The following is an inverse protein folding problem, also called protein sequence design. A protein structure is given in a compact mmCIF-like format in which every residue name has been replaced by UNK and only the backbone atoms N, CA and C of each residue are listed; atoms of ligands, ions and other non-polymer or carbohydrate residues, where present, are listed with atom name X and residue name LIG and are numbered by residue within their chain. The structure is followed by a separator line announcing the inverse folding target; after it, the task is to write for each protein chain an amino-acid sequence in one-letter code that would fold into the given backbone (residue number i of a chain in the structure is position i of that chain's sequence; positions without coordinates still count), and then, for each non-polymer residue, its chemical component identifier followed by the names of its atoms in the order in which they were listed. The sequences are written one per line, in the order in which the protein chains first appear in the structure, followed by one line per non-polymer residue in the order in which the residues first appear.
data_IF_290815822195
#
_entry.id   IF_290815822195
#
_cell.length_a   1.000
_cell.length_b   1.000
_cell.length_c   1.000
_cell.angle_alpha   90.00
_cell.angle_beta   90.00
_cell.angle_gamma   90.00
#
_symmetry.space_group_name_H-M   'P 1'
#
loop_
_entity.id
_entity.type
_entity.pdbx_description
1 polymer ?
#
# COMPACT_ATOMS: atom_id res chain seq x y z
N UNK A 1 52.86 -15.39 -37.69
CA UNK A 1 52.57 -14.37 -38.13
C UNK A 1 51.35 -14.47 -37.79
N UNK A 2 50.66 -14.72 -36.40
CA UNK A 2 48.88 -14.87 -36.22
C UNK A 2 48.76 -13.57 -35.46
N UNK A 3 48.37 -12.33 -36.10
CA UNK A 3 47.81 -10.94 -35.05
C UNK A 3 46.73 -11.70 -34.57
N UNK A 4 46.45 -12.03 -33.27
CA UNK A 4 44.98 -12.10 -32.45
C UNK A 4 45.20 -10.69 -32.12
N UNK A 5 45.23 -9.72 -33.09
CA UNK A 5 44.43 -8.27 -31.90
C UNK A 5 43.27 -8.37 -31.12
N UNK A 6 43.85 -8.54 -30.13
CA UNK A 6 42.93 -8.28 -28.89
C UNK A 6 42.09 -6.61 -29.21
N UNK A 7 41.95 -5.90 -29.72
CA UNK A 7 41.09 -4.58 -29.25
C UNK A 7 40.23 -4.73 -27.70
N UNK A 8 40.93 -5.20 -26.68
CA UNK A 8 40.51 -4.44 -25.62
C UNK A 8 40.84 -3.39 -25.17
N UNK A 9 39.53 -2.55 -24.82
CA UNK A 9 39.53 -1.02 -24.21
C UNK A 9 40.74 -1.41 -23.56
N UNK A 10 41.02 -0.24 -23.06
CA UNK A 10 41.72 0.02 -21.69
C UNK A 10 40.82 -0.08 -20.50
N UNK A 11 39.51 0.15 -20.80
CA UNK A 11 38.26 -0.32 -19.50
C UNK A 11 38.25 -1.96 -19.59
N UNK A 12 38.86 -2.76 -20.27
CA UNK A 12 38.49 -3.98 -20.25
C UNK A 12 39.75 -5.14 -19.73
N UNK A 13 41.13 -4.39 -19.96
CA UNK A 13 42.03 -4.83 -19.42
C UNK A 13 42.09 -5.64 -17.99
N UNK A 14 41.40 -4.49 -17.50
CA UNK A 14 41.82 -5.01 -15.58
C UNK A 14 40.66 -6.37 -15.38
N UNK A 15 39.09 -6.20 -15.92
CA UNK A 15 38.77 -6.97 -15.66
C UNK A 15 38.81 -8.41 -16.08
N UNK A 16 39.22 -8.40 -17.03
CA UNK A 16 40.01 -9.57 -17.97
C UNK A 16 41.37 -10.18 -17.34
N UNK A 17 42.38 -9.57 -16.68
CA UNK A 17 43.14 -9.74 -15.72
C UNK A 17 42.75 -10.35 -14.20
N UNK A 18 41.63 -9.82 -14.12
CA UNK A 18 40.96 -10.84 -12.82
C UNK A 18 40.28 -12.23 -13.09
N UNK A 19 39.67 -12.14 -14.12
CA UNK A 19 39.39 -13.68 -14.10
C UNK A 19 40.63 -14.43 -14.63
N UNK A 20 41.88 -14.00 -15.40
CA UNK A 20 42.87 -14.56 -15.51
C UNK A 20 43.13 -15.54 -14.07
N UNK A 21 44.07 -14.23 -13.74
CA UNK A 21 43.93 -14.62 -12.13
C UNK A 21 43.24 -15.72 -11.24
N UNK A 22 42.38 -15.24 -11.54
CA UNK A 22 40.98 -16.46 -11.01
C UNK A 22 40.89 -17.42 -11.01
N UNK A 23 41.13 -17.48 -12.23
CA UNK A 23 40.96 -19.49 -13.22
C UNK A 23 41.81 -20.22 -12.77
N UNK A 24 41.32 -21.54 -12.30
CA UNK A 24 41.56 -22.26 -11.94
C UNK A 24 43.08 -23.12 -12.44
N UNK A 25 43.14 -23.19 -13.47
CA UNK A 25 44.17 -23.69 -14.47
C UNK A 25 45.60 -22.67 -14.50
N UNK A 26 45.15 -20.97 -14.16
CA UNK A 26 46.24 -20.20 -14.28
C UNK A 26 47.00 -20.45 -12.60
N UNK A 27 46.31 -20.61 -11.51
CA UNK A 27 46.22 -20.51 -10.24
C UNK A 27 47.19 -21.43 -9.86
N UNK A 28 47.29 -22.72 -10.88
CA UNK A 28 48.23 -24.06 -10.55
C UNK A 28 48.68 -24.23 -11.72
N UNK A 29 49.36 -23.04 -12.29
CA UNK A 29 50.44 -23.05 -13.24
C UNK A 29 50.31 -24.72 -14.73
N UNK A 30 49.47 -24.53 -14.77
CA UNK A 30 48.61 -26.12 -15.63
C UNK A 30 48.20 -24.75 -17.01
N UNK A 31 49.16 -24.13 -17.67
CA UNK A 31 48.79 -22.81 -18.76
C UNK A 31 49.81 -23.40 -19.64
N UNK A 32 49.12 -23.05 -20.89
CA UNK A 32 49.97 -22.92 -22.36
C UNK A 32 49.74 -22.36 -22.74
N UNK A 33 50.20 -22.27 -24.59
CA UNK A 33 49.63 -20.65 -25.36
C UNK A 33 48.15 -20.85 -25.69
N UNK A 34 47.79 -22.02 -25.77
CA UNK A 34 46.30 -21.90 -25.88
C UNK A 34 45.14 -22.04 -24.98
N UNK A 35 45.94 -21.37 -23.79
CA UNK A 35 45.18 -21.25 -22.57
C UNK A 35 43.92 -20.14 -22.48
N UNK A 36 44.24 -19.03 -23.57
CA UNK A 36 43.29 -17.91 -23.25
C UNK A 36 42.24 -18.37 -24.08
N UNK A 37 43.00 -18.79 -25.26
CA UNK A 37 42.11 -19.70 -26.95
C UNK A 37 40.89 -21.01 -25.92
N UNK A 38 41.42 -21.48 -25.24
CA UNK A 38 40.10 -22.69 -25.05
C UNK A 38 39.33 -22.00 -23.46
N UNK A 39 39.94 -20.73 -22.80
CA UNK A 39 38.80 -20.49 -21.96
C UNK A 39 38.15 -19.44 -22.35
N UNK A 40 36.87 -19.26 -22.81
CA UNK A 40 36.24 -18.58 -23.43
C UNK A 40 35.25 -17.38 -22.09
N UNK A 41 35.72 -18.22 -20.75
CA UNK A 41 35.17 -17.33 -19.73
C UNK A 41 35.89 -16.75 -19.44
N UNK A 42 36.76 -16.23 -19.57
CA UNK A 42 37.90 -15.02 -19.38
C UNK A 42 37.61 -13.57 -20.20
N UNK A 43 35.99 -13.84 -21.04
CA UNK A 43 36.29 -12.47 -21.33
C UNK A 43 34.34 -12.77 -21.24
N UNK A 44 33.86 -13.21 -20.26
CA UNK A 44 32.80 -12.91 -19.36
C UNK A 44 33.29 -12.21 -18.08
N UNK A 45 32.74 -10.97 -18.84
CA UNK A 45 33.46 -9.52 -17.69
C UNK A 45 32.44 -9.07 -16.80
N UNK A 46 32.34 -9.41 -15.48
CA UNK A 46 31.29 -9.21 -14.55
C UNK A 46 30.96 -7.35 -14.99
N UNK A 47 29.81 -7.21 -14.86
CA UNK A 47 29.20 -5.78 -14.71
C UNK A 47 29.44 -4.90 -13.62
N UNK A 48 30.80 -4.22 -13.24
CA UNK A 48 31.12 -3.00 -12.43
C UNK A 48 30.14 -2.06 -12.23
N UNK A 49 29.47 -2.62 -10.88
CA UNK A 49 28.50 -1.18 -10.64
C UNK A 49 28.87 0.10 -10.01
N UNK A 50 28.89 0.86 -11.04
CA UNK A 50 29.86 2.15 -10.90
C UNK A 50 28.78 3.09 -9.81
N UNK A 51 28.46 3.27 -8.83
CA UNK A 51 27.32 3.36 -7.69
C UNK A 51 27.70 4.94 -7.20
N UNK A 52 28.78 5.00 -6.96
CA UNK A 52 29.51 6.44 -6.85
C UNK A 52 29.23 7.87 -8.20
N UNK A 53 30.03 7.28 -9.50
CA UNK A 53 29.71 8.09 -9.94
C UNK A 53 28.26 8.31 -10.72
N UNK A 54 27.61 7.41 -10.26
CA UNK A 54 25.99 7.63 -11.10
C UNK A 54 25.00 8.31 -10.19
N UNK A 55 25.40 8.68 -8.55
CA UNK A 55 24.88 9.46 -7.76
C UNK A 55 25.87 10.61 -7.89
N UNK A 56 26.91 10.92 -8.42
CA UNK A 56 27.12 12.22 -8.67
C UNK A 56 27.12 12.89 -10.07
N UNK A 57 26.67 11.99 -10.89
CA UNK A 57 26.01 12.75 -12.19
C UNK A 57 24.43 12.36 -11.62
N UNK A 58 24.06 12.25 -10.89
CA UNK A 58 22.57 12.20 -10.36
C UNK A 58 22.53 13.55 -9.79
N UNK A 59 23.25 13.94 -8.83
CA UNK A 59 23.42 14.99 -7.84
C UNK A 59 23.70 16.18 -9.11
N UNK A 60 24.99 16.47 -9.40
CA UNK A 60 25.33 17.27 -10.32
C UNK A 60 23.88 17.61 -11.20
N UNK A 61 23.64 16.86 -12.16
CA UNK A 61 21.75 17.12 -12.99
C UNK A 61 21.47 17.77 -12.53
N UNK A 62 20.96 17.67 -11.29
CA UNK A 62 19.88 18.08 -10.19
C UNK A 62 20.18 19.64 -10.11
N UNK A 63 21.36 20.04 -9.32
CA UNK A 63 21.98 20.78 -9.43
C UNK A 63 22.04 21.67 -10.68
N UNK A 64 22.26 21.65 -11.53
CA UNK A 64 22.68 22.52 -12.88
C UNK A 64 20.43 22.88 -13.65
N UNK A 65 20.45 21.17 -13.39
CA UNK A 65 18.47 21.43 -14.82
C UNK A 65 18.06 21.63 -13.60
N UNK A 66 17.91 21.08 -12.34
CA UNK A 66 16.89 21.21 -11.23
C UNK A 66 16.20 19.72 -11.57
N UNK A 67 14.66 19.47 -10.68
CA UNK A 67 14.13 18.06 -10.70
C UNK A 67 13.27 17.83 -12.24
N UNK A 68 13.60 16.39 -12.46
CA UNK A 68 12.56 16.56 -13.56
C UNK A 68 11.49 16.74 -13.52
N UNK A 69 10.60 16.59 -12.23
CA UNK A 69 8.81 17.35 -11.98
C UNK A 69 9.33 18.26 -11.57
N UNK A 70 8.49 19.52 -12.59
CA UNK A 70 8.57 20.53 -12.31
C UNK A 70 7.54 20.87 -10.52
N UNK A 71 8.29 22.04 -10.35
CA UNK A 71 7.81 22.23 -8.49
C UNK A 71 6.90 23.21 -8.99
N UNK A 72 5.57 23.22 -8.63
CA UNK A 72 4.51 24.11 -9.35
C UNK A 72 4.64 25.60 -8.24
N UNK A 73 5.52 25.22 -7.20
CA UNK A 73 5.63 26.98 -6.39
C UNK A 73 7.05 26.99 -6.01
N UNK A 74 7.46 28.43 -6.28
CA UNK A 74 9.17 28.82 -5.89
C UNK A 74 9.54 27.80 -4.05
N UNK A 75 9.03 27.40 -3.67
CA UNK A 75 8.97 26.71 -2.34
C UNK A 75 10.36 26.22 -2.22
N UNK A 76 11.18 26.61 -1.71
CA UNK A 76 12.55 25.96 -0.97
C UNK A 76 12.60 24.79 -0.33
N UNK A 77 13.15 23.74 -0.32
CA UNK A 77 13.19 22.39 0.35
C UNK A 77 13.02 23.32 1.82
N UNK A 78 12.19 22.29 3.26
CA UNK A 78 12.75 22.63 4.39
C UNK A 78 14.31 22.43 4.80
N UNK A 79 14.73 23.51 5.58
CA UNK A 79 15.78 23.23 6.45
C UNK A 79 15.89 22.41 7.53
N UNK A 80 14.59 22.12 8.14
CA UNK A 80 14.26 21.73 9.40
C UNK A 80 14.35 19.76 8.81
N UNK A 81 15.29 18.94 9.65
CA UNK A 81 15.20 18.14 10.08
C UNK A 81 14.34 17.68 10.52
N UNK A 82 13.26 16.26 10.21
CA UNK A 82 12.23 16.24 10.84
C UNK A 82 13.26 15.36 12.30
N UNK A 83 12.56 15.32 13.22
CA UNK A 83 12.65 14.51 14.54
C UNK A 83 11.98 13.59 14.64
N UNK A 84 12.59 12.87 14.23
CA UNK A 84 12.22 10.85 14.68
C UNK A 84 12.06 10.73 15.95
N UNK A 85 10.50 10.27 16.26
CA UNK A 85 9.93 9.58 17.57
C UNK A 85 11.27 8.97 17.97
N UNK A 86 11.29 8.70 19.50
CA UNK A 86 12.27 7.78 20.15
C UNK A 86 11.73 6.21 20.12
N UNK A 87 11.61 5.01 19.31
CA UNK A 87 11.21 4.08 19.24
C UNK A 87 11.28 3.35 20.36
N UNK A 88 10.57 2.33 21.36
CA UNK A 88 10.89 1.42 22.46
C UNK A 88 11.94 0.50 22.08
N UNK A 89 12.70 0.00 23.03
CA UNK A 89 13.84 -1.22 22.70
C UNK A 89 12.91 -2.26 22.89
N UNK A 90 12.96 -3.40 22.05
CA UNK A 90 12.46 -4.68 21.50
C UNK A 90 11.88 -4.76 20.58
N UNK A 91 11.24 -6.32 20.49
CA UNK A 91 9.92 -6.60 19.36
C UNK A 91 8.66 -5.36 19.65
N UNK A 92 8.00 -5.08 18.54
CA UNK A 92 6.58 -4.40 18.78
C UNK A 92 5.48 -5.10 19.50
N UNK A 93 4.64 -4.19 20.04
CA UNK A 93 3.37 -5.42 20.72
C UNK A 93 2.82 -6.30 19.74
N UNK A 94 2.52 -7.29 20.33
CA UNK A 94 1.12 -8.25 19.37
C UNK A 94 0.19 -7.14 18.98
N UNK A 95 -0.36 -7.66 17.91
CA UNK A 95 -1.42 -6.42 16.72
C UNK A 95 -2.23 -7.40 16.31
N UNK A 96 -3.31 -7.13 15.05
CA UNK A 96 -4.10 -7.83 14.53
C UNK A 96 -3.90 -8.69 12.84
N UNK A 97 -2.36 -8.33 13.10
CA UNK A 97 -1.49 -9.31 11.93
C UNK A 97 -1.42 -10.78 12.57
N UNK A 98 -0.98 -10.42 14.02
CA UNK A 98 -0.56 -12.50 14.63
C UNK A 98 -1.58 -12.72 14.64
N UNK A 99 -3.38 -12.40 14.74
CA UNK A 99 -4.36 -12.99 14.89
C UNK A 99 -4.68 -13.56 13.76
N UNK A 100 -4.44 -13.08 11.92
CA UNK A 100 -4.56 -12.82 10.61
C UNK A 100 -3.74 -14.08 10.29
N UNK A 101 -2.13 -13.98 11.10
CA UNK A 101 -1.17 -15.51 10.45
C UNK A 101 -1.85 -16.49 11.15
N UNK A 102 -2.25 -16.52 12.49
CA UNK A 102 -2.82 -17.76 13.51
C UNK A 102 -4.45 -18.17 12.95
N UNK A 103 -4.78 -17.59 12.54
CA UNK A 103 -6.49 -17.75 12.29
C UNK A 103 -7.44 -17.75 10.83
N UNK A 104 -5.97 -17.19 10.24
CA UNK A 104 -6.41 -17.56 8.52
C UNK A 104 -7.51 -16.01 8.80
N UNK A 105 -8.22 -15.16 7.46
CA UNK A 105 -8.71 -14.23 6.88
C UNK A 105 -9.99 -14.21 8.07
N UNK A 106 -10.86 -15.64 8.29
CA UNK A 106 -11.93 -15.43 8.26
C UNK A 106 -11.70 -15.53 10.29
N UNK A 107 -10.76 -16.07 10.56
CA UNK A 107 -10.44 -15.35 12.40
C UNK A 107 -10.35 -14.09 12.39
N UNK A 108 -9.75 -13.84 11.43
CA UNK A 108 -9.11 -12.24 11.63
C UNK A 108 -10.47 -11.31 11.62
N UNK A 109 -11.42 -11.32 10.54
CA UNK A 109 -12.76 -10.90 10.14
C UNK A 109 -13.54 -10.77 11.66
N UNK A 110 -13.75 -12.37 12.51
CA UNK A 110 -14.31 -12.48 13.63
C UNK A 110 -13.80 -11.66 14.86
N UNK A 111 -12.48 -11.45 14.74
CA UNK A 111 -11.92 -10.75 15.65
C UNK A 111 -12.13 -9.31 15.74
N UNK A 112 -11.90 -8.92 14.59
CA UNK A 112 -12.84 -7.46 13.91
C UNK A 112 -13.69 -7.13 14.33
N UNK A 113 -14.53 -8.47 14.10
CA UNK A 113 -16.32 -7.90 14.45
C UNK A 113 -16.56 -8.01 16.28
N UNK A 114 -15.89 -8.97 16.94
CA UNK A 114 -15.36 -8.86 18.51
C UNK A 114 -14.70 -7.98 19.41
N UNK A 115 -13.87 -6.56 18.46
CA UNK A 115 -13.27 -6.05 19.15
C UNK A 115 -14.21 -4.87 19.64
N UNK A 116 -14.07 -4.59 21.07
CA UNK A 116 -14.54 -4.30 21.98
C UNK A 116 -14.42 -2.14 21.61
N UNK A 117 -15.15 -1.41 20.59
CA UNK A 117 -14.95 -0.37 20.11
C UNK A 117 -14.53 -0.20 18.47
N UNK A 118 -14.48 1.12 18.18
CA UNK A 118 -13.74 1.78 17.03
C UNK A 118 -12.57 1.24 16.74
N UNK A 119 -12.28 0.58 15.78
CA UNK A 119 -10.73 0.52 15.06
C UNK A 119 -10.70 1.70 13.84
N UNK A 120 -9.30 1.57 13.77
CA UNK A 120 -8.79 3.00 12.55
C UNK A 120 -7.77 1.92 12.09
N UNK A 121 -8.08 2.34 10.72
CA UNK A 121 -7.31 1.79 9.39
C UNK A 121 -6.20 3.37 9.12
N UNK A 122 -4.98 3.13 9.26
CA UNK A 122 -4.31 4.75 8.86
C UNK A 122 -3.65 4.52 7.65
N UNK A 123 -4.27 5.55 6.63
CA UNK A 123 -3.56 5.93 5.33
C UNK A 123 -2.56 6.48 5.02
N UNK A 124 -2.22 7.22 6.07
CA UNK A 124 -1.13 8.25 5.50
C UNK A 124 0.00 7.53 4.95
N UNK A 125 0.14 6.27 4.57
CA UNK A 125 1.26 5.50 3.58
C UNK A 125 0.83 5.87 2.64
N UNK A 126 -0.47 6.21 2.30
CA UNK A 126 -0.96 5.82 0.69
C UNK A 126 -2.15 6.83 0.38
N UNK A 127 -3.19 6.67 1.11
CA UNK A 127 -3.91 7.27 0.33
C UNK A 127 -3.85 8.99 1.12
N UNK A 128 -3.76 8.90 1.54
CA UNK A 128 -3.23 10.60 2.32
C UNK A 128 -2.72 11.56 1.59
N UNK A 129 -1.44 11.00 1.08
CA UNK A 129 0.18 11.60 0.66
C UNK A 129 -0.84 11.59 -0.59
N UNK A 130 -1.52 10.52 -1.62
CA UNK A 130 -2.32 10.54 -2.65
C UNK A 130 -2.88 11.49 -3.06
N UNK A 131 -3.62 12.11 -2.13
CA UNK A 131 -4.41 13.06 -2.07
C UNK A 131 -4.05 14.60 -1.80
N UNK A 132 -3.02 14.54 -1.05
CA UNK A 132 -2.50 15.68 -0.35
C UNK A 132 -0.89 16.11 -1.65
N UNK A 133 -0.40 15.28 -1.68
CA UNK A 133 1.35 15.10 -2.12
C UNK A 133 1.15 14.61 -3.37
N UNK A 134 -0.32 14.40 -4.70
CA UNK A 134 0.64 14.03 -5.28
C UNK A 134 0.97 12.63 -5.61
N UNK A 135 1.11 12.00 -3.94
CA UNK A 135 1.12 10.50 -4.15
C UNK A 135 3.09 10.33 -4.26
N UNK A 136 3.59 11.63 -3.28
CA UNK A 136 5.17 11.87 -4.00
C UNK A 136 6.07 11.21 -2.41
N UNK A 137 5.38 11.10 -1.34
CA UNK A 137 6.37 10.61 -0.28
C UNK A 137 6.99 9.21 -0.62
N UNK A 138 8.18 9.18 -0.55
CA UNK A 138 9.31 8.31 -0.62
C UNK A 138 9.44 6.97 0.77
N UNK A 139 9.98 6.36 -0.64
CA UNK A 139 10.39 4.98 1.03
C UNK A 139 11.37 5.43 1.92
N UNK A 140 11.73 6.22 1.81
CA UNK A 140 13.07 6.66 2.46
C UNK A 140 12.25 7.31 3.91
N UNK A 141 11.72 8.17 3.72
CA UNK A 141 10.44 8.90 4.94
C UNK A 141 9.56 7.90 5.69
N UNK A 142 8.99 6.59 4.65
CA UNK A 142 7.88 6.26 4.91
C UNK A 142 8.84 4.82 5.82
N UNK A 143 9.66 4.65 6.04
CA UNK A 143 10.84 3.81 6.82
C UNK A 143 11.47 4.41 8.30
N UNK A 144 11.60 5.61 8.05
CA UNK A 144 11.61 6.01 9.24
C UNK A 144 11.24 6.32 10.58
N UNK A 145 9.61 6.31 10.07
CA UNK A 145 8.67 6.98 11.09
C UNK A 145 8.07 5.45 11.09
N UNK A 146 8.18 4.49 10.55
CA UNK A 146 7.81 2.71 10.46
C UNK A 146 8.03 1.95 11.56
N UNK A 147 9.13 1.92 12.64
CA UNK A 147 8.78 1.13 13.76
C UNK A 147 8.54 2.32 14.54
N UNK A 148 8.21 3.38 14.59
CA UNK A 148 7.58 4.10 15.85
C UNK A 148 6.13 3.99 15.68
N UNK A 149 5.60 3.66 14.19
CA UNK A 149 4.36 2.90 14.04
C UNK A 149 3.92 1.78 14.30
N UNK A 150 4.51 0.78 14.09
CA UNK A 150 5.22 -0.14 14.57
C UNK A 150 4.46 -0.82 16.35
N UNK A 151 4.98 0.27 17.03
CA UNK A 151 5.23 0.22 18.55
C UNK A 151 3.81 0.96 19.37
N UNK A 152 4.04 2.02 18.41
CA UNK A 152 2.49 2.82 19.30
C UNK A 152 1.25 2.92 18.76
N UNK A 153 1.19 2.62 17.30
CA UNK A 153 0.03 2.25 16.75
C UNK A 153 -0.36 0.52 16.80
N UNK A 154 0.28 -0.18 17.55
CA UNK A 154 0.04 -1.39 17.36
C UNK A 154 -1.28 -2.21 16.99
N UNK A 155 -2.52 -1.18 17.81
CA UNK A 155 -3.69 -1.79 17.74
C UNK A 155 -4.46 -1.47 16.44
N UNK A 156 -3.59 -0.80 15.61
CA UNK A 156 -4.83 -0.67 14.32
C UNK A 156 -5.41 -1.99 13.40
N UNK A 157 -6.36 -1.38 12.81
CA UNK A 157 -6.96 -2.67 12.19
C UNK A 157 -5.95 -2.96 11.09
N UNK A 158 -5.70 -1.73 10.50
CA UNK A 158 -4.33 -2.08 9.38
C UNK A 158 -3.77 -0.88 9.07
N UNK A 159 -2.31 -0.75 8.42
CA UNK A 159 -1.78 0.32 7.72
C UNK A 159 -1.77 0.06 6.44
N UNK A 160 -2.87 1.36 5.37
CA UNK A 160 -2.98 0.97 3.68
C UNK A 160 -1.74 1.94 3.96
N UNK A 161 -0.72 1.14 2.73
CA UNK A 161 0.37 1.66 2.33
C UNK A 161 1.15 1.13 1.12
N UNK A 162 -0.21 0.70 0.26
CA UNK A 162 0.22 -0.08 -1.08
C UNK A 162 -0.63 0.07 -2.13
N UNK A 163 -0.95 -0.33 -3.16
CA UNK A 163 -1.77 0.06 -4.70
C UNK A 163 -2.28 1.29 -4.87
N UNK A 164 -3.26 1.45 -5.56
CA UNK A 164 -3.57 2.74 -5.57
C UNK A 164 -2.98 3.65 -6.80
N UNK A 165 -2.53 4.71 -6.78
CA UNK A 165 -1.13 5.15 -7.63
C UNK A 165 0.37 5.01 -6.99
N UNK A 166 0.44 4.37 -6.04
CA UNK A 166 1.76 4.08 -5.53
C UNK A 166 2.60 3.47 -6.02
N UNK A 167 2.00 2.53 -6.84
CA UNK A 167 2.67 1.54 -7.62
C UNK A 167 3.21 1.86 -8.90
N UNK A 168 3.02 2.94 -10.15
CA UNK A 168 2.86 3.63 -10.62
C UNK A 168 3.82 4.89 -10.75
N UNK A 169 3.53 5.64 -9.82
CA UNK A 169 4.17 6.82 -9.37
C UNK A 169 5.85 6.14 -8.54
N UNK A 170 5.85 5.36 -7.80
CA UNK A 170 6.97 4.90 -7.34
C UNK A 170 8.23 4.98 -8.57
N UNK A 171 7.54 4.14 -9.63
CA UNK A 171 8.65 3.83 -10.70
C UNK A 171 8.87 5.05 -11.40
N UNK A 172 7.27 5.46 -12.00
CA UNK A 172 7.85 6.48 -12.87
C UNK A 172 8.23 8.12 -12.69
N UNK A 173 7.52 8.59 -10.74
CA UNK A 173 8.59 9.63 -10.31
C UNK A 173 9.24 9.81 -9.68
N UNK A 174 9.06 8.44 -8.75
CA UNK A 174 10.44 8.12 -7.54
C UNK A 174 10.83 7.61 -7.63
N UNK A 175 11.34 7.18 -8.88
CA UNK A 175 12.59 6.01 -9.43
C UNK A 175 12.58 4.97 -8.45
N UNK A 176 11.98 4.78 -7.68
CA UNK A 176 12.16 3.53 -6.57
C UNK A 176 10.95 2.26 -6.94
N UNK A 177 11.50 1.26 -6.57
CA UNK A 177 10.87 -0.13 -6.81
C UNK A 177 9.82 -0.18 -5.78
N UNK A 178 8.43 -0.24 -5.65
CA UNK A 178 7.49 -0.21 -4.94
C UNK A 178 7.47 -1.80 -4.28
N UNK A 179 8.07 -2.83 -5.22
CA UNK A 179 8.15 -4.35 -3.97
C UNK A 179 8.96 -4.35 -2.97
N UNK A 180 10.38 -3.35 -3.28
CA UNK A 180 11.28 -2.81 -2.59
C UNK A 180 10.61 -2.71 -1.12
N UNK A 181 9.55 -1.63 -1.67
CA UNK A 181 9.13 -0.40 -0.25
C UNK A 181 8.15 -1.50 0.37
N UNK A 182 7.28 -1.94 0.08
CA UNK A 182 6.34 -3.41 0.88
C UNK A 182 7.07 -3.91 1.50
N UNK A 183 8.26 -5.07 1.13
CA UNK A 183 9.30 -5.67 1.71
C UNK A 183 9.88 -4.83 2.79
N UNK A 184 10.51 -3.73 2.84
CA UNK A 184 11.15 -2.88 3.77
C UNK A 184 10.29 -2.68 4.69
N UNK A 185 9.36 -1.87 4.57
CA UNK A 185 7.72 -1.46 5.29
C UNK A 185 7.66 -2.52 6.09
N UNK A 186 7.22 -3.75 5.62
CA UNK A 186 7.28 -5.35 6.19
C UNK A 186 7.71 -5.97 7.41
N UNK A 187 9.28 -5.44 7.17
CA UNK A 187 10.39 -5.87 7.85
C UNK A 187 10.46 -4.67 9.40
N UNK A 188 10.12 -3.86 8.93
CA UNK A 188 9.47 -2.39 10.23
C UNK A 188 8.56 -2.63 10.56
N UNK A 189 7.54 -3.44 10.11
CA UNK A 189 6.12 -3.35 10.44
C UNK A 189 5.17 -4.36 10.93
N UNK A 190 5.98 -5.86 11.55
CA UNK A 190 5.80 -7.05 11.50
C UNK A 190 4.61 -7.39 12.21
N UNK A 191 3.80 -6.44 12.74
CA UNK A 191 2.40 -6.90 13.69
C UNK A 191 1.16 -5.70 13.25
N UNK A 192 1.14 -4.91 12.72
CA UNK A 192 0.20 -4.81 12.06
C UNK A 192 -0.43 -4.93 10.55
N UNK A 193 -1.63 -5.52 10.21
CA UNK A 193 -1.84 -6.15 9.13
C UNK A 193 -1.92 -4.64 7.66
N UNK A 194 -0.78 -5.17 6.31
CA UNK A 194 -1.32 -4.23 5.26
C UNK A 194 -2.03 -4.26 4.52
N UNK A 195 -2.29 -3.11 4.29
CA UNK A 195 -3.58 -2.93 3.20
C UNK A 195 -3.38 -2.25 2.01
N UNK A 196 -3.98 -2.83 0.71
CA UNK A 196 -4.06 -1.69 -0.49
C UNK A 196 -5.03 -1.90 -1.02
N UNK A 197 -5.02 -0.93 -1.59
CA UNK A 197 -6.42 -0.69 -2.62
C UNK A 197 -6.02 -1.47 -4.31
N UNK A 198 -6.87 -2.77 -4.43
CA UNK A 198 -6.96 -3.50 -5.67
C UNK A 198 -8.06 -2.68 -6.42
N UNK A 199 -7.90 -2.25 -7.62
CA UNK A 199 -9.03 -2.64 -8.70
C UNK A 199 -8.86 -3.78 -9.74
N UNK A 200 -10.48 -4.05 -9.23
CA UNK A 200 -11.13 -5.80 -9.42
C UNK A 200 -9.55 -6.59 -10.87
N UNK A 201 -10.71 -5.61 -11.87
CA UNK A 201 -10.03 -6.22 -13.10
C UNK A 201 -8.67 -5.67 -13.50
N UNK A 202 -7.84 -4.84 -13.14
CA UNK A 202 -6.78 -4.13 -13.12
C UNK A 202 -5.38 -4.45 -12.34
N UNK A 203 -5.91 -4.75 -11.30
CA UNK A 203 -5.06 -4.89 -10.07
C UNK A 203 -4.27 -2.88 -9.94
N UNK A 204 -3.32 -2.53 -10.30
CA UNK A 204 -2.25 -1.54 -10.17
C UNK A 204 -2.47 -0.94 -11.09
N UNK A 205 -3.06 -1.40 -12.80
CA UNK A 205 -2.51 -1.06 -13.64
C UNK A 205 -3.27 0.25 -14.41
N UNK A 206 -3.63 0.78 -15.67
CA UNK A 206 -4.23 1.66 -16.36
C UNK A 206 -4.98 1.10 -17.63
N UNK A 207 -4.69 -0.31 -17.99
CA UNK A 207 -5.52 -1.07 -18.77
C UNK A 207 -6.07 -2.19 -18.76
N UNK A 208 -6.59 -2.75 -19.26
CA UNK A 208 -7.20 -4.38 -18.87
C UNK A 208 -6.17 -5.27 -19.22
N UNK A 209 -6.27 -6.25 -18.47
CA UNK A 209 -5.33 -7.38 -18.15
C UNK A 209 -5.98 -8.99 -18.24
N UNK A 210 -5.37 -9.90 -18.58
CA UNK A 210 -5.80 -11.05 -18.61
C UNK A 210 -5.89 -11.36 -17.40
N UNK A 211 -6.76 -12.42 -17.17
CA UNK A 211 -7.14 -12.86 -15.33
C UNK A 211 -6.22 -13.47 -14.81
N UNK A 212 -5.22 -14.24 -15.36
CA UNK A 212 -3.97 -14.73 -14.99
C UNK A 212 -2.85 -13.84 -14.29
N UNK A 213 -2.34 -12.46 -14.85
CA UNK A 213 -2.07 -11.69 -14.22
C UNK A 213 -2.56 -10.74 -12.92
N UNK A 214 -3.48 -10.93 -12.84
CA UNK A 214 -4.29 -10.71 -11.48
C UNK A 214 -4.35 -11.50 -10.49
N UNK A 215 -4.46 -12.80 -10.65
CA UNK A 215 -4.14 -13.45 -10.12
C UNK A 215 -2.33 -13.76 -10.29
N UNK A 216 -1.63 -13.82 -10.87
CA UNK A 216 -0.26 -13.63 -9.84
C UNK A 216 -0.04 -12.59 -9.36
N UNK A 217 -0.54 -11.32 -9.02
CA UNK A 217 -0.42 -9.91 -9.10
C UNK A 217 -0.58 -9.91 -7.68
N UNK A 218 -2.04 -10.43 -7.42
CA UNK A 218 -2.34 -10.72 -6.09
C UNK A 218 -1.55 -11.94 -4.95
N UNK A 219 -1.09 -12.95 -5.89
CA UNK A 219 -0.14 -13.89 -5.41
C UNK A 219 1.21 -13.05 -4.66
N UNK A 220 1.88 -12.75 -5.76
CA UNK A 220 2.92 -12.01 -5.92
C UNK A 220 2.98 -10.93 -4.06
N UNK A 221 1.83 -10.03 -4.34
CA UNK A 221 1.33 -9.26 -3.13
C UNK A 221 1.37 -9.58 -1.81
N UNK A 222 0.81 -11.22 -1.62
CA UNK A 222 0.70 -11.66 -0.21
C UNK A 222 2.28 -12.48 -0.34
N UNK A 223 2.63 -12.77 -1.20
CA UNK A 223 3.79 -13.57 -0.59
C UNK A 223 4.92 -12.56 -0.32
N UNK A 224 4.76 -11.16 -0.60
CA UNK A 224 5.75 -10.01 -0.38
C UNK A 224 5.07 -9.48 0.82
N UNK A 225 3.99 -9.77 1.71
CA UNK A 225 3.58 -9.38 3.08
C UNK A 225 2.31 -8.45 3.07
N UNK A 226 1.75 -8.49 1.52
CA UNK A 226 0.46 -8.24 1.72
C UNK A 226 -0.63 -8.53 2.50
N UNK A 227 -1.18 -7.91 3.36
CA UNK A 227 -2.62 -8.95 4.08
C UNK A 227 -4.00 -8.83 3.80
N UNK A 228 -4.43 -7.85 3.50
CA UNK A 228 -5.38 -7.35 3.37
C UNK A 228 -5.47 -6.44 1.90
N UNK A 229 -6.77 -7.15 1.11
CA UNK A 229 -7.42 -6.49 -0.50
C UNK A 229 -8.50 -5.74 -0.31
N UNK A 230 -8.41 -4.60 -0.19
CA UNK A 230 -9.79 -3.55 -1.03
C UNK A 230 -9.66 -3.57 -1.77
N UNK A 231 -10.77 -4.61 -2.43
CA UNK A 231 -11.33 -4.98 -4.25
C UNK A 231 -12.65 -3.99 -4.48
N UNK A 232 -12.33 -2.81 -4.81
CA UNK A 232 -13.12 -1.96 -5.67
C UNK A 232 -13.02 -1.91 -7.59
N UNK A 233 -14.46 -1.60 -7.79
CA UNK A 233 -14.53 -1.18 -9.33
C UNK A 233 -15.28 -0.33 -9.45
N UNK A 234 -14.72 1.15 -10.36
CA UNK A 234 -14.81 2.31 -10.20
C UNK A 234 -16.91 2.45 -10.96
N UNK A 235 -16.95 1.29 -11.15
CA UNK A 235 -18.49 1.25 -11.46
C UNK A 235 -19.51 0.62 -10.41
N UNK A 236 -18.65 0.19 -9.56
CA UNK A 236 -19.83 -1.39 -8.70
C UNK A 236 -19.84 -2.19 -9.77
N UNK A 237 -19.35 -2.52 -10.68
CA UNK A 237 -19.82 -3.74 -11.65
C UNK A 237 -19.20 -4.90 -10.64
N UNK A 238 -19.90 -5.68 -10.65
CA UNK A 238 -19.69 -6.95 -10.01
C UNK A 238 -19.07 -7.95 -10.62
N UNK A 239 -19.01 -8.68 -11.49
CA UNK A 239 -17.92 -9.37 -12.21
C UNK A 239 -16.90 -8.86 -12.58
N UNK A 240 -16.23 -8.00 -12.61
CA UNK A 240 -14.58 -7.23 -12.10
C UNK A 240 -14.52 -7.21 -10.86
N UNK A 241 -15.33 -7.20 -9.47
CA UNK A 241 -15.08 -7.47 -8.42
C UNK A 241 -15.07 -8.75 -7.68
N UNK A 242 -16.04 -9.24 -8.68
CA UNK A 242 -15.69 -11.14 -8.16
C UNK A 242 -14.30 -11.54 -8.33
N UNK A 243 -14.16 -11.41 -10.15
CA UNK A 243 -12.58 -11.36 -10.41
C UNK A 243 -11.47 -11.50 -9.31
N UNK A 244 -11.32 -9.96 -9.02
CA UNK A 244 -10.31 -9.01 -7.97
C UNK A 244 -10.28 -10.24 -6.36
N UNK A 245 -11.98 -10.25 -5.98
CA UNK A 245 -12.05 -11.09 -5.03
C UNK A 245 -11.38 -12.11 -5.29
N UNK A 246 -11.64 -13.37 -6.13
CA UNK A 246 -10.81 -14.63 -6.13
C UNK A 246 -9.44 -14.68 -6.25
N UNK A 247 -9.18 -13.59 -6.78
CA UNK A 247 -7.69 -13.59 -7.08
C UNK A 247 -6.81 -12.85 -5.23
N UNK A 248 -7.64 -12.58 -5.07
CA UNK A 248 -6.69 -12.06 -3.82
C UNK A 248 -7.05 -13.20 -2.63
N UNK A 249 -8.21 -13.78 -2.29
CA UNK A 249 -8.89 -15.00 -1.78
C UNK A 249 -8.09 -16.19 -2.11
N UNK A 250 -7.73 -16.73 -3.15
CA UNK A 250 -7.26 -17.67 -4.15
C UNK A 250 -5.61 -17.63 -3.59
N UNK A 251 -4.81 -16.41 -3.52
CA UNK A 251 -3.85 -15.83 -2.90
C UNK A 251 -3.60 -16.04 -1.11
N UNK A 252 -5.19 -16.45 -0.58
CA UNK A 252 -4.62 -16.57 1.08
C UNK A 252 -4.97 -15.09 1.49
N UNK A 253 -5.27 -14.00 0.81
CA UNK A 253 -5.44 -12.45 1.48
C UNK A 253 -6.96 -12.50 1.78
N UNK A 254 -6.54 -11.42 2.86
CA UNK A 254 -8.44 -10.63 3.44
C UNK A 254 -9.16 -10.29 2.16
N UNK A 255 -10.10 -10.82 1.96
CA UNK A 255 -11.01 -10.04 1.10
C UNK A 255 -11.85 -9.27 1.50
N UNK A 256 -11.57 -7.85 1.21
CA UNK A 256 -12.24 -6.55 1.84
C UNK A 256 -12.98 -6.36 0.68
N UNK A 257 -14.37 -6.61 0.49
CA UNK A 257 -15.13 -6.08 -1.13
C UNK A 257 -15.41 -4.63 -0.74
N UNK A 258 -15.46 -3.63 -1.26
CA UNK A 258 -15.67 -2.28 -1.58
C UNK A 258 -16.47 -2.17 -2.50
N UNK A 259 -17.93 -1.18 -1.91
CA UNK A 259 -18.93 -0.29 -2.65
C UNK A 259 -18.52 0.65 -3.04
N UNK A 260 -18.22 1.78 -4.15
CA UNK A 260 -18.39 2.80 -4.18
C UNK A 260 -19.39 3.51 -3.90
N UNK A 261 -19.40 5.02 -3.27
CA UNK A 261 -20.71 5.31 -2.80
C UNK A 261 -20.78 6.46 -3.66
N UNK A 262 -21.84 6.90 -3.82
CA UNK A 262 -22.53 7.91 -4.65
C UNK A 262 -23.87 8.31 -4.53
N UNK A 263 -24.19 9.74 -4.57
CA UNK A 263 -25.45 10.01 -4.76
C UNK A 263 -25.82 10.32 -2.89
N UNK A 264 -27.35 10.13 -3.00
CA UNK A 264 -27.42 10.38 -1.08
C UNK A 264 -28.48 9.84 -0.97
N UNK A 265 -28.35 8.44 0.12
CA UNK A 265 -29.04 7.82 0.37
C UNK A 265 -30.40 8.29 1.39
N UNK A 266 -29.87 9.51 2.21
CA UNK A 266 -31.30 10.10 2.65
C UNK A 266 -31.79 11.06 1.90
N UNK A 267 -31.46 11.56 0.52
CA UNK A 267 -32.49 12.36 -0.53
C UNK A 267 -33.54 11.26 -0.76
N UNK A 268 -34.97 11.68 -0.87
CA UNK A 268 -35.97 10.67 -1.47
C UNK A 268 -35.80 11.18 -3.13
N UNK A 269 -35.71 11.83 -3.28
CA UNK A 269 -35.94 12.51 -4.78
C UNK A 269 -34.37 12.07 -5.86
N UNK A 270 -33.10 10.96 -4.97
CA UNK A 270 -32.34 10.43 -5.72
C UNK A 270 -32.49 8.97 -5.72
N UNK A 271 -33.50 8.30 -6.40
CA UNK A 271 -33.99 6.42 -6.68
C UNK A 271 -32.98 6.10 -7.65
N UNK A 272 -31.72 6.44 -8.30
CA UNK A 272 -30.90 5.79 -8.73
C UNK A 272 -29.86 4.96 -7.86
N UNK A 273 -29.03 5.52 -6.85
CA UNK A 273 -28.18 4.95 -5.88
C UNK A 273 -29.33 5.24 -4.55
N UNK A 274 -30.47 4.43 -4.63
CA UNK A 274 -30.67 4.39 -3.19
C UNK A 274 -30.53 3.11 -2.14
N UNK A 275 -31.06 3.30 -1.02
CA UNK A 275 -30.68 2.88 0.01
C UNK A 275 -30.51 1.08 -0.27
N UNK A 276 -31.45 0.44 -1.63
CA UNK A 276 -32.03 -0.95 -2.00
C UNK A 276 -30.94 -1.43 -2.47
N UNK A 277 -30.19 -0.10 -3.38
CA UNK A 277 -29.19 -0.34 -4.38
C UNK A 277 -27.75 -0.97 -3.54
N UNK A 278 -27.87 -0.30 -2.73
CA UNK A 278 -26.12 -1.15 -1.67
C UNK A 278 -26.89 -1.92 -1.13
N UNK A 279 -28.05 -2.06 -0.69
CA UNK A 279 -28.07 -3.53 0.10
C UNK A 279 -27.83 -4.33 -1.06
N UNK A 280 -28.45 -4.40 -1.46
CA UNK A 280 -28.94 -5.58 -2.50
C UNK A 280 -27.37 -5.37 -3.69
N UNK A 281 -26.30 -5.13 -3.63
CA UNK A 281 -25.37 -5.15 -3.96
C UNK A 281 -24.15 -5.47 -2.90
N UNK A 282 -24.64 -5.23 -1.49
CA UNK A 282 -23.95 -6.04 -0.35
C UNK A 282 -23.95 -7.44 -0.92
N UNK A 283 -25.22 -7.43 -0.51
CA UNK A 283 -25.97 -9.22 -0.96
C UNK A 283 -25.28 -10.38 -1.98
N UNK A 284 -25.18 -9.70 -3.14
CA UNK A 284 -24.05 -10.07 -4.15
C UNK A 284 -22.59 -10.33 -3.26
N UNK A 285 -21.96 -9.19 -2.71
CA UNK A 285 -20.62 -9.47 -2.53
C UNK A 285 -20.29 -10.43 -1.28
N UNK A 286 -21.23 -10.26 -0.54
CA UNK A 286 -21.75 -11.40 0.33
C UNK A 286 -21.36 -12.70 0.07
N UNK A 287 -22.03 -13.32 -0.96
CA UNK A 287 -22.37 -14.40 -2.24
C UNK A 287 -21.18 -14.58 -2.52
N UNK A 288 -20.59 -13.61 -3.04
CA UNK A 288 -18.77 -13.75 -3.54
C UNK A 288 -17.76 -14.38 -2.56
N UNK A 289 -18.51 -13.99 -1.17
CA UNK A 289 -17.60 -14.54 0.18
C UNK A 289 -16.17 -13.32 0.40
N UNK A 290 -16.79 -12.18 0.31
CA UNK A 290 -16.35 -11.06 1.30
C UNK A 290 -16.02 -11.43 2.51
N UNK A 291 -14.79 -11.35 3.32
CA UNK A 291 -14.51 -11.17 4.78
C UNK A 291 -15.21 -10.34 5.46
N UNK A 292 -14.65 -8.98 4.73
CA UNK A 292 -14.78 -7.62 5.33
C UNK A 292 -15.99 -6.36 4.06
N UNK A 293 -17.08 -6.25 4.34
CA UNK A 293 -17.52 -5.40 3.39
C UNK A 293 -17.35 -3.87 4.06
N UNK A 294 -16.72 -3.27 2.74
CA UNK A 294 -16.17 -1.93 2.80
C UNK A 294 -17.35 -0.94 2.09
N UNK A 295 -17.84 0.59 2.55
CA UNK A 295 -18.07 1.43 1.81
C UNK A 295 -17.17 2.54 1.76
N UNK A 296 -16.73 2.97 0.25
CA UNK A 296 -15.68 3.72 -0.35
C UNK A 296 -16.24 5.21 -0.56
N UNK A 297 -16.56 6.23 -0.06
CA UNK A 297 -17.36 7.49 -0.16
C UNK A 297 -15.68 7.88 -0.66
N UNK A 298 -15.00 8.07 -1.78
CA UNK A 298 -14.17 8.29 -2.64
C UNK A 298 -14.31 9.99 -2.67
N UNK A 299 -15.63 10.70 -2.50
CA UNK A 299 -15.46 11.87 -2.66
C UNK A 299 -15.91 12.85 -1.56
N UNK A 300 -16.49 11.89 -0.48
CA UNK A 300 -16.58 13.07 0.70
C UNK A 300 -18.25 13.44 1.14
N UNK A 301 -18.98 12.52 0.20
CA UNK A 301 -20.40 12.43 0.34
C UNK A 301 -20.96 11.93 0.89
N UNK A 302 -20.83 11.14 1.86
CA UNK A 302 -21.27 10.43 3.00
C UNK A 302 -21.59 11.51 3.98
N UNK A 303 -22.58 12.00 3.78
CA UNK A 303 -22.81 13.00 5.07
C UNK A 303 -23.40 11.96 6.40
N UNK A 304 -23.42 12.84 7.69
CA UNK A 304 -23.75 11.87 9.16
C UNK A 304 -25.29 11.52 9.22
N UNK A 305 -26.27 12.14 8.55
CA UNK A 305 -27.39 11.13 8.19
C UNK A 305 -27.84 9.52 7.28
N UNK A 306 -26.81 10.51 6.02
CA UNK A 306 -26.38 9.28 4.99
C UNK A 306 -26.07 8.11 5.62
N UNK A 307 -24.85 8.67 6.39
CA UNK A 307 -23.94 7.41 7.37
C UNK A 307 -25.15 6.92 7.86
N UNK A 308 -25.84 7.49 9.13
CA UNK A 308 -26.45 6.06 9.87
C UNK A 308 -27.38 5.52 9.26
N UNK A 309 -28.13 6.37 8.15
CA UNK A 309 -29.28 5.50 7.26
C UNK A 309 -28.59 3.89 6.95
N UNK A 310 -27.64 4.12 6.18
CA UNK A 310 -26.88 3.26 5.52
C UNK A 310 -26.03 2.08 6.38
N UNK A 311 -25.62 3.04 7.66
CA UNK A 311 -24.69 1.61 8.25
C UNK A 311 -25.49 0.96 9.36
N UNK A 312 -26.61 1.70 9.51
CA UNK A 312 -27.75 0.53 10.53
C UNK A 312 -28.22 -0.53 9.64
N UNK A 313 -28.70 -0.06 8.48
CA UNK A 313 -29.49 -0.98 7.39
C UNK A 313 -28.58 -2.23 7.08
N UNK A 314 -26.88 -1.90 6.96
CA UNK A 314 -25.95 -2.79 6.50
C UNK A 314 -25.69 -3.85 7.28
N UNK A 315 -25.71 -3.03 9.00
CA UNK A 315 -25.56 -3.40 10.29
C UNK A 315 -26.29 -4.92 10.36
N UNK A 316 -28.12 -4.55 10.33
CA UNK A 316 -28.78 -5.45 10.66
C UNK A 316 -28.98 -6.19 9.32
N UNK A 317 -28.81 -6.15 8.46
CA UNK A 317 -28.83 -7.37 7.06
C UNK A 317 -27.37 -8.19 7.32
N UNK A 318 -26.01 -7.43 7.70
CA UNK A 318 -25.17 -8.63 8.36
C UNK A 318 -24.71 -8.49 9.54
N UNK A 319 -25.06 -8.88 10.56
CA UNK A 319 -24.88 -8.93 11.87
C UNK A 319 -23.32 -9.23 12.03
N UNK A 320 -22.44 -9.74 11.78
CA UNK A 320 -21.70 -11.01 11.87
C UNK A 320 -20.73 -10.55 10.95
N UNK A 321 -20.65 -9.47 10.33
CA UNK A 321 -19.52 -9.59 9.22
C UNK A 321 -19.28 -7.56 9.53
N UNK A 322 -17.38 -7.88 9.45
CA UNK A 322 -16.96 -6.47 9.92
C UNK A 322 -17.36 -5.70 8.70
N UNK A 323 -18.20 -4.23 9.31
CA UNK A 323 -18.27 -2.96 8.08
C UNK A 323 -16.99 -1.93 8.60
N UNK A 324 -16.61 -1.79 7.13
CA UNK A 324 -15.57 -0.80 7.30
C UNK A 324 -15.98 0.67 6.51
N UNK A 325 -15.65 2.11 6.93
CA UNK A 325 -16.23 2.67 6.27
C UNK A 325 -14.67 3.82 5.48
N UNK A 326 -14.85 3.93 4.31
CA UNK A 326 -13.82 5.20 3.91
C UNK A 326 -14.28 6.04 3.47
N UNK A 327 -13.74 7.19 3.71
CA UNK A 327 -14.69 8.92 3.29
C UNK A 327 -13.35 9.40 2.54
N UNK A 328 -13.36 10.62 2.28
CA UNK A 328 -12.65 11.72 2.22
C UNK A 328 -13.01 12.88 3.16
N UNK A 329 -12.43 13.88 3.55
CA UNK A 329 -12.82 15.20 4.11
C UNK A 329 -13.01 16.34 3.61
N UNK A 330 -13.77 16.02 2.16
CA UNK A 330 -13.30 17.06 0.79
C UNK A 330 -14.57 18.06 1.81
N UNK A 331 -15.73 17.45 2.19
CA UNK A 331 -16.59 18.70 2.69
C UNK A 331 -16.45 19.04 3.93
N UNK A 332 -15.35 18.57 5.02
CA UNK A 332 -15.15 19.49 5.74
C UNK A 332 -15.87 18.69 7.24
N UNK A 333 -16.63 17.37 6.61
CA UNK A 333 -17.76 16.77 7.78
C UNK A 333 -17.01 15.11 7.60
N UNK A 334 -16.12 14.69 7.33
CA UNK A 334 -15.37 13.79 7.55
C UNK A 334 -15.66 12.97 9.32
N UNK A 335 -15.10 13.47 9.76
CA UNK A 335 -15.09 13.03 11.42
C UNK A 335 -16.21 12.87 11.92
N UNK A 336 -17.04 13.89 11.52
CA UNK A 336 -18.53 13.94 11.90
C UNK A 336 -19.07 12.51 11.34
N UNK A 337 -18.97 12.32 10.15
CA UNK A 337 -19.49 11.27 9.21
C UNK A 337 -18.78 10.02 9.68
N UNK A 338 -17.47 9.75 10.43
CA UNK A 338 -17.34 8.51 10.91
C UNK A 338 -17.52 8.80 11.68
N UNK A 339 -17.69 9.27 12.99
CA UNK A 339 -18.31 9.30 14.37
C UNK A 339 -19.92 8.66 14.47
N UNK A 340 -20.72 9.17 12.94
CA UNK A 340 -22.16 8.60 12.92
C UNK A 340 -21.67 7.39 12.10
N UNK A 341 -21.13 6.60 11.67
CA UNK A 341 -20.94 5.47 10.91
C UNK A 341 -20.50 4.40 12.17
N UNK A 342 -19.38 5.17 13.12
CA UNK A 342 -19.31 4.40 14.67
C UNK A 342 -20.63 3.97 15.21
N UNK A 343 -21.77 5.05 15.79
CA UNK A 343 -22.87 5.01 16.29
C UNK A 343 -23.67 3.72 15.69
N UNK A 344 -23.41 3.98 13.98
CA UNK A 344 -24.65 3.16 13.44
C UNK A 344 -23.99 1.33 13.34
N UNK A 345 -22.83 1.60 13.74
CA UNK A 345 -22.42 0.08 13.78
C UNK A 345 -21.15 -0.36 12.73
N UNK A 346 -20.33 0.69 12.40
CA UNK A 346 -19.00 0.09 12.06
C UNK A 346 -18.10 -0.02 12.43
N UNK A 347 -17.32 -1.20 12.33
CA UNK A 347 -16.06 -1.74 13.07
C UNK A 347 -14.92 -0.82 12.96
N UNK A 348 -14.74 -0.54 11.82
CA UNK A 348 -13.65 0.02 11.17
C UNK A 348 -14.03 1.57 10.60
N UNK A 349 -12.73 2.42 10.65
CA UNK A 349 -13.23 3.92 10.05
C UNK A 349 -11.37 4.12 9.39
N UNK A 350 -11.48 4.55 8.19
CA UNK A 350 -9.95 5.36 7.70
C UNK A 350 -9.70 6.72 8.12
N UNK A 351 -8.64 6.77 8.70
CA UNK A 351 -8.44 8.30 8.97
C UNK A 351 -6.90 8.38 8.45
N UNK A 352 -6.03 9.87 8.40
CA UNK A 352 -5.20 9.72 8.70
C UNK A 352 -4.49 10.41 9.80
N UNK A 353 -2.68 10.59 9.81
CA UNK A 353 -2.29 11.37 10.46
C UNK A 353 -2.71 12.85 10.76
N UNK A 354 -3.01 13.45 11.96
CA UNK A 354 -3.28 14.75 11.91
C UNK A 354 -2.69 16.18 10.58
N UNK A 355 -1.21 15.80 10.42
CA UNK A 355 -0.55 16.46 9.75
C UNK A 355 -0.97 16.47 8.39
N UNK A 356 -1.45 15.00 7.60
CA UNK A 356 -1.58 14.44 6.43
C UNK A 356 -2.86 14.31 6.36
N UNK A 357 -4.22 14.78 7.37
CA UNK A 357 -5.74 14.86 7.14
C UNK A 357 -6.26 15.59 6.73
N UNK A 358 -7.31 15.81 6.78
CA UNK A 358 -8.76 16.84 5.89
C UNK A 358 -7.97 17.36 4.63
N UNK A 359 -9.12 18.54 4.32
CA UNK A 359 -9.32 18.63 2.89
C UNK A 359 -9.65 17.41 1.83
N UNK A 360 -9.09 17.35 1.10
CA UNK A 360 -8.81 16.03 -0.23
C UNK A 360 -8.55 14.74 0.92
N UNK A 361 -7.93 14.68 2.03
CA UNK A 361 -7.42 13.57 2.57
C UNK A 361 -8.65 12.96 3.44
N UNK A 362 -7.97 11.83 4.15
CA UNK A 362 -9.16 11.28 4.97
C UNK A 362 -9.18 12.33 6.62
N UNK A 363 -10.17 12.06 7.15
CA UNK A 363 -9.95 12.55 8.47
C UNK A 363 -9.20 12.59 9.54
N UNK A 364 -8.75 13.28 10.29
CA UNK A 364 -7.67 13.23 11.54
C UNK A 364 -7.87 12.40 12.80
N UNK A 365 -6.88 11.55 12.74
CA UNK A 365 -6.77 10.17 13.76
C UNK A 365 -6.67 10.70 15.54
N UNK A 366 -6.36 12.08 15.46
CA UNK A 366 -6.45 12.92 16.79
C UNK A 366 -7.59 13.24 16.84
N UNK A 367 -8.10 13.44 15.86
CA UNK A 367 -10.06 13.69 16.30
C UNK A 367 -10.60 12.78 16.90
N UNK A 368 -10.83 11.75 15.79
CA UNK A 368 -11.37 10.69 15.83
C UNK A 368 -10.84 10.10 17.55
N UNK A 369 -9.74 9.72 18.48
CA UNK A 369 -9.42 9.41 19.04
C UNK A 369 -9.88 10.42 20.36
N UNK A 370 -9.63 11.53 20.17
CA UNK A 370 -10.42 12.80 20.95
C UNK A 370 -11.99 12.75 21.35
N UNK A 371 -12.52 12.55 19.94
CA UNK A 371 -13.96 12.26 20.16
C UNK A 371 -14.50 11.22 20.91
N UNK A 372 -13.97 9.93 20.53
CA UNK A 372 -14.17 8.87 20.85
C UNK A 372 -13.84 8.18 22.42
N UNK A 373 -13.01 8.91 22.88
CA UNK A 373 -12.51 8.94 24.10
C UNK A 373 -13.39 8.75 25.13
N UNK A 374 -13.35 7.26 26.33
CA UNK A 374 -14.53 7.42 27.27
C UNK A 374 -15.62 7.25 27.22
N UNK A 375 -16.22 7.17 25.72
CA UNK A 375 -16.94 6.59 25.11
C UNK A 375 -17.48 4.78 25.01
N UNK A 376 -18.09 4.04 24.51
CA UNK A 376 -18.17 2.78 24.07
C UNK A 376 -17.42 2.51 22.84
N UNK A 377 -17.20 3.22 21.81
CA UNK A 377 -16.64 3.36 20.53
C UNK A 377 -14.35 4.07 20.80
N UNK A 378 -14.10 4.29 21.88
CA UNK A 378 -12.68 3.93 22.55
C UNK A 378 -12.11 3.62 21.47
N UNK A 379 -11.52 3.76 20.60
CA UNK A 379 -10.44 3.33 19.54
C UNK A 379 -8.73 2.41 20.48
N UNK A 380 -8.86 2.42 21.49
CA UNK A 380 -7.95 1.90 22.24
C UNK A 380 -6.27 2.63 21.80
N UNK A 381 -6.03 3.93 21.21
CA UNK A 381 -5.51 3.77 20.49
C UNK A 381 -4.06 5.26 20.90
#
# INVERSE_FOLDING_TARGET
SLSLSLSLSLSDQHPFLQNVLSNHQFLHSTVDTQFIDENQDLFIMKPVQNRAQKLLHYLGHVMVNGPTTPIPVKAKPSSIDPVIPTVPMGEPPVGFRDVLLREGPEGFAKAVRAHPGLLLMDTTFRDAHQSLLATRVRTYDLKKIAPYVSHSFSNLFSLENWGGATFDVAMRFLYECPWKRLQELRTLVPNIPFQMLLRGANAVGYTNYPDNAVFKFCEVAKENGMDIFRVFDSLNYLPNMILGMEAAGRAGGVVEAAISYTGDVSDPMRQKYSLEYYINLSEELMRAGTHILCIKDMAGLLKPESSRILISALRDRFPDVPIHIHTHDTAGAGVASMLACAEAGADVVDVAVDSMSGMTSQPSIGAMVACTKGTKFNTGT
#
